data_IF_212450840087
#
_entry.id   IF_212450840087
#
_cell.length_a   1.000
_cell.length_b   1.000
_cell.length_c   1.000
_cell.angle_alpha   90.00
_cell.angle_beta   90.00
_cell.angle_gamma   90.00
#
_symmetry.space_group_name_H-M   'P 1'
#
loop_
_entity.id
_entity.type
_entity.pdbx_description
1 polymer ?
#
# COMPACT_ATOMS: atom_id res chain seq x y z
N UNK A 1 18.26 -20.02 -26.58
CA UNK A 1 16.71 -20.07 -26.03
C UNK A 1 16.50 -19.56 -24.92
N UNK A 2 16.45 -18.23 -24.65
CA UNK A 2 16.31 -17.46 -23.47
C UNK A 2 14.70 -17.59 -23.32
N UNK A 3 14.56 -18.21 -22.04
CA UNK A 3 13.42 -18.54 -21.18
C UNK A 3 13.03 -16.57 -20.81
N UNK A 4 12.03 -16.01 -21.23
CA UNK A 4 11.83 -15.08 -20.91
C UNK A 4 11.68 -14.92 -19.04
N UNK A 5 12.24 -14.26 -18.36
CA UNK A 5 12.53 -14.19 -16.76
C UNK A 5 11.38 -12.99 -16.58
N UNK A 6 10.05 -13.94 -16.57
CA UNK A 6 8.26 -13.14 -16.37
C UNK A 6 8.05 -12.88 -14.63
N UNK A 7 9.85 -13.24 -13.77
CA UNK A 7 9.29 -12.96 -12.50
C UNK A 7 10.17 -12.16 -11.78
N UNK A 8 10.58 -11.02 -12.57
CA UNK A 8 11.32 -9.62 -12.12
C UNK A 8 10.81 -9.51 -10.88
N UNK A 9 11.04 -9.38 -9.82
CA UNK A 9 10.41 -8.54 -8.54
C UNK A 9 10.44 -7.34 -8.47
N UNK A 10 9.29 -7.00 -8.91
CA UNK A 10 8.80 -4.85 -8.24
C UNK A 10 8.64 -4.62 -7.17
N UNK A 11 8.63 -2.94 -7.27
CA UNK A 11 8.78 -2.55 -6.03
C UNK A 11 7.02 -3.37 -4.99
N UNK A 12 5.98 -3.20 -6.11
CA UNK A 12 5.05 -3.70 -4.98
C UNK A 12 5.52 -5.05 -4.14
N UNK A 13 6.07 -6.28 -4.91
CA UNK A 13 6.85 -7.05 -4.08
C UNK A 13 7.50 -6.61 -2.95
N UNK A 14 8.74 -6.15 -3.39
CA UNK A 14 9.25 -5.52 -2.21
C UNK A 14 8.52 -4.67 -1.32
N UNK A 15 7.57 -4.21 -1.30
CA UNK A 15 6.82 -3.10 -0.29
C UNK A 15 6.47 -4.23 0.77
N UNK A 16 5.60 -5.49 -0.22
CA UNK A 16 4.86 -6.62 0.45
C UNK A 16 6.05 -7.40 1.43
N UNK A 17 7.00 -7.67 1.09
CA UNK A 17 8.04 -8.31 1.48
C UNK A 17 8.66 -7.94 2.96
N UNK A 18 9.07 -6.35 2.25
CA UNK A 18 9.74 -5.72 4.08
C UNK A 18 8.80 -5.21 4.70
N UNK A 19 7.18 -5.41 4.26
CA UNK A 19 6.47 -4.56 5.17
C UNK A 19 6.10 -4.87 6.78
N UNK A 20 6.42 -6.37 6.82
CA UNK A 20 6.79 -6.40 7.99
C UNK A 20 7.65 -6.01 9.31
N UNK A 21 8.89 -5.85 8.40
CA UNK A 21 10.11 -4.94 9.58
C UNK A 21 9.69 -3.51 8.78
N UNK A 22 9.22 -3.15 8.12
CA UNK A 22 9.03 -1.98 7.76
C UNK A 22 8.08 -0.68 8.69
N UNK A 23 7.39 -1.90 9.24
CA UNK A 23 5.79 -1.23 9.70
C UNK A 23 6.20 -0.52 11.27
N UNK A 24 7.37 -0.85 12.01
CA UNK A 24 7.98 -0.65 13.10
C UNK A 24 8.85 0.54 13.20
N UNK A 25 9.10 1.09 11.99
CA UNK A 25 10.67 2.03 11.71
C UNK A 25 9.62 3.60 12.08
N UNK A 26 10.14 4.56 12.78
CA UNK A 26 8.96 5.35 12.66
C UNK A 26 10.07 6.70 11.76
N UNK A 27 11.41 6.41 11.82
CA UNK A 27 12.11 7.20 11.09
C UNK A 27 12.94 6.65 9.44
N UNK A 28 12.74 7.31 8.55
CA UNK A 28 13.56 6.62 7.05
C UNK A 28 14.53 7.53 6.96
N UNK A 29 15.39 6.73 6.59
CA UNK A 29 16.77 7.57 5.67
C UNK A 29 16.43 7.46 4.33
N UNK A 30 16.26 8.59 3.58
CA UNK A 30 15.26 8.55 2.21
C UNK A 30 16.78 9.00 1.47
N UNK A 31 16.91 8.14 0.65
CA UNK A 31 18.23 8.23 -0.49
C UNK A 31 17.96 8.18 -1.82
N UNK A 32 16.30 8.09 -2.11
CA UNK A 32 15.87 8.09 -3.51
C UNK A 32 14.89 8.19 -3.65
N UNK A 33 14.18 8.60 -4.78
CA UNK A 33 12.55 8.37 -4.88
C UNK A 33 11.74 6.92 -4.94
N UNK A 34 12.91 6.02 -5.01
CA UNK A 34 12.15 4.80 -4.60
C UNK A 34 11.73 4.14 -3.33
N UNK A 35 12.60 5.16 -2.39
CA UNK A 35 12.06 5.22 -1.05
C UNK A 35 11.56 5.81 -0.53
N UNK A 36 10.88 6.29 -1.19
CA UNK A 36 9.85 7.51 -1.22
C UNK A 36 8.34 6.59 -1.86
N UNK A 37 8.43 6.03 -2.70
CA UNK A 37 7.01 5.07 -3.14
C UNK A 37 7.33 3.67 -2.22
N UNK A 38 8.44 3.44 -1.73
CA UNK A 38 8.42 2.18 -0.69
C UNK A 38 7.73 2.32 0.73
N UNK A 39 7.92 4.02 1.19
CA UNK A 39 7.13 4.42 1.86
C UNK A 39 5.73 4.62 2.18
N UNK A 40 5.22 4.98 1.15
CA UNK A 40 3.89 5.26 0.29
C UNK A 40 2.94 3.77 0.34
N UNK A 41 3.84 3.14 0.08
CA UNK A 41 3.31 1.47 -0.29
C UNK A 41 3.36 0.50 1.07
N UNK A 42 4.25 0.71 1.75
CA UNK A 42 4.27 0.53 3.36
C UNK A 42 3.03 1.17 4.56
N UNK A 43 2.41 2.56 4.14
CA UNK A 43 1.18 3.03 4.59
C UNK A 43 0.14 2.29 4.08
N UNK A 44 0.36 2.02 2.98
CA UNK A 44 -1.04 1.69 2.20
C UNK A 44 -1.06 0.17 2.46
N UNK A 45 -0.41 -0.51 2.60
CA UNK A 45 -0.54 -1.84 2.99
C UNK A 45 -1.33 -1.98 4.60
N UNK A 46 -0.56 -0.91 5.47
CA UNK A 46 -1.01 -1.10 6.70
C UNK A 46 -3.00 -0.40 6.80
N UNK A 47 -2.99 0.58 5.83
CA UNK A 47 -4.52 1.03 5.59
C UNK A 47 -5.16 -0.14 5.14
N UNK A 48 -4.45 -0.57 3.93
CA UNK A 48 -5.46 -2.02 3.58
C UNK A 48 -5.92 -3.09 4.90
N UNK A 49 -4.78 -3.73 5.42
CA UNK A 49 -4.74 -4.13 6.56
C UNK A 49 -5.90 -3.73 7.71
N UNK A 50 -6.06 -2.37 7.74
CA UNK A 50 -6.49 -1.64 8.47
C UNK A 50 -8.14 -2.36 8.35
N UNK A 51 -8.44 -2.43 6.87
CA UNK A 51 -9.81 -2.30 6.20
C UNK A 51 -10.47 -4.16 6.56
N UNK A 52 -9.27 -4.80 6.31
CA UNK A 52 -9.49 -6.39 6.30
C UNK A 52 -9.50 -6.85 7.89
N UNK A 53 -9.05 -5.70 8.90
CA UNK A 53 -9.26 -6.85 10.03
C UNK A 53 -10.28 -7.71 10.66
N UNK A 54 -11.89 -6.93 10.03
CA UNK A 54 -12.99 -7.12 10.62
C UNK A 54 -13.45 -8.72 9.79
N UNK A 55 -12.68 -8.53 8.51
CA UNK A 55 -13.11 -9.73 7.33
C UNK A 55 -12.82 -10.91 7.39
N UNK A 56 -13.68 -11.76 7.51
CA UNK A 56 -13.52 -13.62 8.18
C UNK A 56 -13.75 -13.91 6.93
N UNK A 57 -14.12 -13.89 5.55
CA UNK A 57 -13.58 -15.03 4.19
C UNK A 57 -13.07 -13.89 3.32
N UNK A 58 -12.26 -14.12 2.37
CA UNK A 58 -11.74 -14.08 1.45
C UNK A 58 -12.64 -12.97 0.46
N UNK A 59 -13.93 -13.16 0.10
CA UNK A 59 -14.98 -12.79 -0.33
C UNK A 59 -15.16 -11.34 0.39
N UNK A 60 -15.19 -10.89 1.26
CA UNK A 60 -15.47 -9.95 2.37
C UNK A 60 -14.36 -9.26 2.50
N UNK A 61 -13.34 -9.35 2.01
CA UNK A 61 -11.32 -8.78 2.05
C UNK A 61 -11.97 -8.40 1.08
N UNK A 62 -12.06 -9.01 -0.37
CA UNK A 62 -11.64 -8.50 -1.64
C UNK A 62 -12.73 -7.38 -1.79
N UNK A 63 -14.21 -7.46 -1.35
CA UNK A 63 -14.66 -6.41 -1.30
C UNK A 63 -14.72 -5.09 -0.79
N UNK A 64 -14.07 -5.51 0.44
CA UNK A 64 -14.00 -4.39 1.17
C UNK A 64 -12.36 -3.90 0.70
N UNK A 65 -11.14 -4.28 0.11
CA UNK A 65 -10.61 -4.16 -0.76
C UNK A 65 -10.58 -2.98 -1.86
N UNK A 66 -11.84 -3.54 -3.04
CA UNK A 66 -12.24 -2.78 -3.61
C UNK A 66 -12.93 -1.51 -3.41
N UNK A 67 -13.51 -1.66 -2.61
CA UNK A 67 -14.25 -0.28 -1.71
C UNK A 67 -13.33 0.42 -1.35
N UNK A 68 -12.25 0.24 -1.02
CA UNK A 68 -11.20 1.24 -0.73
C UNK A 68 -10.57 1.62 -1.88
N UNK A 69 -10.26 0.52 -2.90
CA UNK A 69 -9.86 1.49 -4.68
C UNK A 69 -10.57 2.34 -4.85
N UNK A 70 -12.03 2.50 -4.74
CA UNK A 70 -12.66 3.79 -5.72
C UNK A 70 -12.68 4.75 -4.28
N UNK A 71 -11.96 4.70 -3.40
CA UNK A 71 -11.69 5.85 -2.48
C UNK A 71 -11.16 6.67 -3.33
N UNK A 72 -11.07 8.45 -3.00
CA UNK A 72 -10.47 9.44 -3.77
C UNK A 72 -8.66 9.23 -3.07
N UNK A 73 -7.89 9.45 -3.76
CA UNK A 73 -6.56 8.89 -3.75
C UNK A 73 -6.32 10.38 -3.74
N UNK A 74 -5.58 11.11 -2.59
CA UNK A 74 -5.40 12.73 -2.40
C UNK A 74 -3.74 12.31 -3.14
N UNK A 75 -3.34 13.44 -3.43
CA UNK A 75 -1.68 13.72 -4.02
C UNK A 75 -1.03 14.88 -2.90
N UNK A 76 0.28 15.05 -3.20
CA UNK A 76 0.77 15.97 -2.03
C UNK A 76 0.21 17.34 -2.24
N UNK A 77 0.01 18.12 -1.56
CA UNK A 77 -0.32 19.14 -1.43
C UNK A 77 -2.59 19.05 -1.11
N UNK A 78 -2.66 17.98 -1.08
CA UNK A 78 -4.25 18.15 -0.96
C UNK A 78 -4.44 17.31 0.51
N UNK A 79 -6.14 17.60 1.01
CA UNK A 79 -5.97 17.31 2.62
C UNK A 79 -6.39 16.15 2.46
N UNK A 80 -5.72 15.33 3.39
CA UNK A 80 -5.24 14.10 3.70
C UNK A 80 -4.46 13.36 3.06
N UNK A 81 -3.22 14.04 2.18
CA UNK A 81 -2.53 13.28 2.08
C UNK A 81 -1.20 13.69 3.20
N UNK A 82 -0.77 11.92 3.48
CA UNK A 82 -0.49 11.58 5.12
C UNK A 82 1.01 11.86 5.33
N UNK A 83 1.49 12.73 4.05
CA UNK A 83 3.26 12.78 4.31
C UNK A 83 3.70 14.25 3.79
N UNK A 84 3.58 15.30 4.64
CA UNK A 84 4.00 16.60 4.42
C UNK A 84 5.17 16.26 4.17
N UNK A 85 5.36 17.53 2.73
CA UNK A 85 7.01 17.76 2.94
C UNK A 85 7.90 16.75 2.33
N UNK A 86 7.71 15.46 2.20
CA UNK A 86 8.20 14.20 1.59
C UNK A 86 7.79 14.11 0.38
N UNK A 87 7.34 14.18 -0.44
CA UNK A 87 6.23 14.35 -1.56
C UNK A 87 6.74 16.25 -2.08
N UNK A 88 7.25 16.11 -3.65
CA UNK A 88 7.38 17.80 -4.30
C UNK A 88 5.85 17.66 -4.42
N UNK A 89 5.45 18.90 -4.83
CA UNK A 89 3.67 19.37 -4.56
C UNK A 89 4.36 19.39 -5.90
N UNK A 90 2.80 18.98 -6.93
CA UNK A 90 2.79 19.15 -8.45
C UNK A 90 2.75 20.36 -8.70
N UNK A 91 3.70 20.17 -10.11
CA UNK A 91 3.77 22.04 -10.61
C UNK A 91 2.24 22.50 -11.46
N UNK A 92 1.31 21.31 -11.65
CA UNK A 92 -0.09 21.76 -12.45
C UNK A 92 -1.05 20.73 -12.03
N UNK A 93 -2.29 20.92 -12.32
CA UNK A 93 -3.44 19.72 -12.31
C UNK A 93 -3.24 19.01 -12.62
N UNK A 94 -2.63 18.63 -14.30
CA UNK A 94 -2.42 17.94 -15.17
C UNK A 94 -1.76 16.82 -14.26
N UNK A 95 -0.39 16.92 -13.81
CA UNK A 95 0.66 16.36 -12.94
C UNK A 95 0.05 16.00 -11.85
N UNK A 96 -0.43 16.80 -11.59
CA UNK A 96 -1.67 15.92 -9.72
C UNK A 96 -2.24 15.35 -10.89
N UNK A 97 -3.06 14.84 -11.52
CA UNK A 97 -4.08 13.83 -11.84
C UNK A 97 -3.05 12.30 -12.36
N UNK A 98 -2.25 12.84 -13.43
CA UNK A 98 -1.24 11.86 -13.82
C UNK A 98 -0.49 11.61 -12.42
N UNK A 99 -0.15 11.57 -11.26
CA UNK A 99 0.20 10.98 -10.21
C UNK A 99 -0.95 10.68 -9.35
N UNK A 100 -2.10 10.93 -9.39
CA UNK A 100 -2.92 10.27 -8.85
C UNK A 100 -3.57 9.42 -9.38
N UNK A 101 -3.61 9.04 -10.86
CA UNK A 101 -4.05 7.36 -11.90
C UNK A 101 -2.78 6.60 -11.51
N UNK A 102 -1.39 6.98 -11.90
CA UNK A 102 -0.75 6.02 -11.15
C UNK A 102 -0.17 5.67 -9.74
N UNK A 103 -0.84 6.29 -8.68
CA UNK A 103 -0.75 5.98 -7.28
C UNK A 103 -2.19 5.41 -7.28
N UNK A 104 -3.28 5.20 -7.86
CA UNK A 104 -4.23 4.20 -8.13
C UNK A 104 -4.07 3.30 -8.69
N UNK A 105 -3.37 3.19 -10.38
CA UNK A 105 -2.87 2.12 -10.29
C UNK A 105 -1.65 1.16 -9.07
N UNK A 106 -1.16 1.60 -8.64
CA UNK A 106 0.23 1.14 -7.81
C UNK A 106 -0.83 0.56 -6.64
N UNK A 107 -1.62 0.98 -6.25
CA UNK A 107 -2.64 0.96 -5.08
C UNK A 107 -3.60 -0.52 -5.15
N UNK A 108 -3.90 -0.25 -6.50
CA UNK A 108 -5.00 -1.76 -7.22
C UNK A 108 -4.37 -2.96 -6.70
N UNK A 109 -2.56 -2.67 -8.09
CA UNK A 109 -1.56 -4.13 -7.87
C UNK A 109 -1.36 -4.59 -6.44
N UNK A 110 -1.02 -3.31 -5.47
CA UNK A 110 -0.42 -3.84 -4.18
C UNK A 110 -1.51 -4.49 -3.61
N UNK A 111 -3.11 -4.33 -3.22
CA UNK A 111 -4.57 -4.67 -2.86
C UNK A 111 -4.45 -6.26 -3.62
N UNK A 112 -4.64 -6.59 -4.78
CA UNK A 112 -4.80 -7.72 -5.48
C UNK A 112 -3.58 -8.41 -4.71
N UNK A 113 -2.18 -8.36 -4.66
CA UNK A 113 -1.30 -8.87 -4.20
C UNK A 113 -1.70 -9.36 -2.66
N UNK A 114 -1.96 -8.53 -1.95
CA UNK A 114 -2.02 -8.00 -0.36
C UNK A 114 -3.01 -9.51 -0.36
N UNK A 115 -4.11 -9.48 -0.92
CA UNK A 115 -4.87 -10.41 -0.49
C UNK A 115 -4.32 -12.20 -0.60
N UNK A 116 -3.78 -12.18 -1.42
CA UNK A 116 -3.07 -13.53 -1.23
C UNK A 116 -2.06 -13.92 -0.13
N UNK A 117 -1.68 -12.46 0.43
CA UNK A 117 -0.79 -13.08 1.56
C UNK A 117 -1.17 -13.14 3.04
N UNK A 118 -2.68 -12.05 2.77
CA UNK A 118 -3.74 -11.67 3.99
C UNK A 118 -4.40 -12.88 4.34
N UNK A 119 -4.84 -13.97 3.14
CA UNK A 119 -5.39 -14.80 3.43
C UNK A 119 -4.68 -16.35 3.36
N UNK A 120 -5.21 -17.54 3.68
CA UNK A 120 -4.40 -18.78 3.54
C UNK A 120 -5.63 -18.83 1.91
N UNK A 121 -4.92 -20.43 1.08
CA UNK A 121 -5.46 -20.83 0.18
C UNK A 121 -6.98 -21.62 0.68
N UNK A 122 -7.09 -21.79 1.57
CA UNK A 122 -8.36 -22.00 2.43
C UNK A 122 -9.66 -21.32 2.42
N UNK A 123 -9.36 -20.02 2.19
CA UNK A 123 -10.08 -18.59 2.17
C UNK A 123 -10.36 -17.90 3.95
N UNK A 124 -9.28 -18.56 4.60
CA UNK A 124 -9.40 -17.62 5.76
C UNK A 124 -8.23 -17.26 6.38
N UNK A 125 -8.86 -15.73 7.48
CA UNK A 125 -7.83 -15.00 7.63
C UNK A 125 -6.40 -15.75 7.93
N UNK A 126 -5.34 -14.96 7.76
CA UNK A 126 -3.39 -15.34 7.92
C UNK A 126 -3.48 -13.97 9.24
N UNK A 127 -3.73 -14.72 10.26
CA UNK A 127 -3.22 -13.68 12.03
C UNK A 127 -1.81 -13.50 11.50
N UNK A 128 -1.05 -14.05 10.68
CA UNK A 128 0.35 -13.60 11.03
C UNK A 128 0.68 -12.25 10.20
N UNK A 129 -0.29 -11.92 9.14
CA UNK A 129 -0.53 -10.37 8.93
C UNK A 129 -1.41 -9.55 8.87
N UNK A 130 -2.79 -9.74 9.39
CA UNK A 130 -3.86 -9.46 10.04
C UNK A 130 -3.29 -8.84 11.55
N UNK A 131 -2.46 -9.16 12.24
CA UNK A 131 -2.03 -8.88 13.27
C UNK A 131 -1.31 -7.70 13.34
N UNK A 132 -0.63 -7.29 11.92
CA UNK A 132 0.00 -5.92 12.10
C UNK A 132 -1.40 -4.42 11.65
N UNK A 133 -2.35 -5.11 11.51
CA UNK A 133 -3.47 -3.83 11.29
C UNK A 133 -3.89 -2.87 12.32
N UNK A 134 -3.30 -3.55 13.51
CA UNK A 134 -3.29 -2.54 14.85
C UNK A 134 -1.89 -1.60 15.11
N UNK A 135 -0.86 -1.88 14.17
CA UNK A 135 0.35 -0.78 14.13
C UNK A 135 0.24 0.31 13.43
N UNK A 136 0.12 1.59 13.71
CA UNK A 136 0.46 2.49 13.48
C UNK A 136 1.80 2.32 12.46
N UNK A 137 1.71 2.78 11.42
CA UNK A 137 3.16 3.45 10.21
C UNK A 137 3.26 5.09 10.78
N UNK A 138 4.69 5.05 11.28
CA UNK A 138 4.60 6.43 11.19
C UNK A 138 4.13 7.47 12.02
N UNK A 139 2.97 6.84 12.93
CA UNK A 139 2.29 7.85 13.72
C UNK A 139 1.35 8.14 12.59
N UNK A 140 0.86 8.06 11.65
CA UNK A 140 -0.06 8.28 10.62
C UNK A 140 -1.07 7.65 11.17
N UNK A 141 -1.98 8.65 11.56
CA UNK A 141 -3.37 8.61 11.52
C UNK A 141 -3.97 8.47 10.55
N UNK A 142 -4.41 7.10 9.56
CA UNK A 142 -4.71 6.85 8.33
C UNK A 142 -6.90 7.51 8.90
N UNK A 143 -7.25 7.93 8.08
CA UNK A 143 -8.76 8.26 8.24
C UNK A 143 -9.51 6.95 8.35
#
# INVERSE_FOLDING_TARGET
MDTPDTYRTDIVDEAITFFRANVFFRNFDIKSSADKLLIYLTMYINVALKRLEGCRTLAEGTKAIINLGLEKVPVPGESGFPFPGLFPLPQSQQEAELLRNYLKQIREETSGRLLSVAYRPNGTPNKWWLAFAKRKFMNIIVP
#
